data_IF_656219206592
#
_entry.id   IF_656219206592
#
_cell.length_a   1.000
_cell.length_b   1.000
_cell.length_c   1.000
_cell.angle_alpha   90.00
_cell.angle_beta   90.00
_cell.angle_gamma   90.00
#
_symmetry.space_group_name_H-M   'P 1'
#
loop_
_entity.id
_entity.type
_entity.pdbx_description
1 polymer ?
#
# COMPACT_ATOMS: atom_id res chain seq x y z
N UNK A 1 14.46 -35.77 13.43
CA UNK A 1 13.32 -34.87 12.82
C UNK A 1 12.28 -35.66 13.23
N UNK A 2 11.38 -34.96 14.02
CA UNK A 2 9.95 -35.52 14.35
C UNK A 2 8.80 -35.63 12.75
N UNK A 3 8.71 -36.85 12.44
CA UNK A 3 8.29 -36.85 11.34
C UNK A 3 6.71 -36.57 11.05
N UNK A 4 6.15 -35.68 11.24
CA UNK A 4 4.70 -35.81 11.53
C UNK A 4 3.88 -36.40 10.29
N UNK A 5 2.35 -37.10 10.85
CA UNK A 5 1.84 -37.75 10.38
C UNK A 5 0.89 -37.30 10.04
N UNK A 6 0.36 -37.82 8.52
CA UNK A 6 -0.34 -37.74 7.44
C UNK A 6 -1.84 -37.24 8.34
N UNK A 7 -2.29 -38.20 9.43
CA UNK A 7 -3.12 -38.03 10.39
C UNK A 7 -3.22 -36.44 11.28
N UNK A 8 -2.43 -35.64 11.55
CA UNK A 8 -1.80 -34.54 11.92
C UNK A 8 -1.96 -33.62 11.27
N UNK A 9 -1.44 -34.11 9.93
CA UNK A 9 -1.62 -32.50 8.98
C UNK A 9 -3.25 -32.38 8.78
N UNK A 10 -4.12 -33.78 8.23
CA UNK A 10 -5.70 -33.76 7.96
C UNK A 10 -6.12 -32.75 9.57
N UNK A 11 -6.14 -32.97 10.29
CA UNK A 11 -6.63 -32.61 11.87
C UNK A 11 -6.10 -31.28 11.83
N UNK A 12 -5.09 -30.66 11.12
CA UNK A 12 -4.25 -28.98 11.11
C UNK A 12 -5.66 -28.62 9.75
N UNK A 13 -5.55 -29.33 8.92
CA UNK A 13 -6.46 -28.78 7.91
C UNK A 13 -7.95 -28.33 8.40
N UNK A 14 -8.95 -28.89 9.02
CA UNK A 14 -10.11 -28.96 9.91
C UNK A 14 -9.64 -27.81 10.25
N UNK A 15 -8.68 -28.06 11.28
CA UNK A 15 -8.66 -26.55 12.21
C UNK A 15 -8.47 -25.27 11.37
N UNK A 16 -7.99 -25.39 10.48
CA UNK A 16 -7.63 -23.79 9.30
C UNK A 16 -8.78 -24.10 8.49
N UNK A 17 -9.86 -25.10 8.03
CA UNK A 17 -10.91 -24.56 7.03
C UNK A 17 -12.31 -25.21 7.72
N UNK A 18 -12.41 -24.31 8.60
CA UNK A 18 -13.35 -24.69 9.76
C UNK A 18 -14.80 -24.89 8.97
N UNK A 19 -15.25 -24.13 7.64
CA UNK A 19 -16.07 -24.29 6.70
C UNK A 19 -16.34 -25.53 6.09
N UNK A 20 -15.34 -26.66 6.19
CA UNK A 20 -15.67 -28.25 5.84
C UNK A 20 -16.97 -28.40 6.45
N UNK A 21 -16.97 -28.65 7.69
CA UNK A 21 -18.19 -28.69 8.92
C UNK A 21 -18.97 -27.65 9.10
N UNK A 22 -18.64 -26.63 9.65
CA UNK A 22 -19.93 -25.81 9.89
C UNK A 22 -20.42 -25.01 8.40
N UNK A 23 -19.75 -25.12 7.76
CA UNK A 23 -20.20 -24.54 5.97
C UNK A 23 -20.06 -22.38 6.43
N UNK A 24 -19.34 -22.47 7.59
CA UNK A 24 -19.06 -20.92 7.90
C UNK A 24 -17.54 -20.25 8.19
N UNK A 25 -17.41 -19.06 7.72
CA UNK A 25 -16.26 -18.82 8.29
C UNK A 25 -16.51 -18.35 9.25
N UNK A 26 -15.22 -17.95 10.50
CA UNK A 26 -15.07 -17.64 11.87
C UNK A 26 -15.68 -15.76 12.01
N UNK A 27 -16.62 -15.49 12.94
CA UNK A 27 -17.33 -14.29 12.84
C UNK A 27 -16.40 -13.13 13.11
N UNK A 28 -15.00 -13.08 13.71
CA UNK A 28 -14.04 -12.37 13.36
C UNK A 28 -13.96 -11.80 12.51
N UNK A 29 -13.65 -12.63 11.20
CA UNK A 29 -13.47 -12.14 9.78
C UNK A 29 -14.77 -11.58 8.62
N UNK A 30 -16.09 -12.12 9.29
CA UNK A 30 -17.17 -11.20 8.85
C UNK A 30 -17.40 -10.01 9.52
N UNK A 31 -17.07 -9.88 10.82
CA UNK A 31 -17.30 -8.68 11.66
C UNK A 31 -16.43 -7.39 10.88
N UNK A 32 -14.98 -7.67 10.38
CA UNK A 32 -14.66 -6.38 9.67
C UNK A 32 -14.87 -5.96 8.79
N UNK A 33 -15.12 -4.68 8.66
CA UNK A 33 -15.39 -3.67 7.36
C UNK A 33 -14.17 -3.96 6.11
N UNK A 34 -15.30 -4.30 5.31
CA UNK A 34 -14.21 -4.69 4.17
C UNK A 34 -13.96 -3.49 3.44
N UNK A 35 -12.51 -3.76 3.07
CA UNK A 35 -11.68 -3.01 2.37
C UNK A 35 -12.39 -2.39 0.90
N UNK A 36 -11.66 -1.57 0.27
CA UNK A 36 -12.77 -0.97 -1.09
C UNK A 36 -12.10 -1.68 -2.17
N UNK A 37 -10.60 -2.55 -1.86
CA UNK A 37 -10.01 -3.66 -2.78
C UNK A 37 -10.68 -4.83 -2.53
N UNK A 38 -11.73 -5.30 -1.91
CA UNK A 38 -12.63 -6.37 -1.82
C UNK A 38 -13.13 -6.91 -3.13
N UNK A 39 -13.97 -5.76 -3.86
CA UNK A 39 -14.82 -6.42 -5.06
C UNK A 39 -13.65 -6.94 -6.18
N UNK A 40 -12.75 -5.90 -6.53
CA UNK A 40 -12.57 -6.03 -7.84
C UNK A 40 -11.07 -7.58 -7.21
N UNK A 41 -10.94 -7.81 -6.15
CA UNK A 41 -9.93 -8.85 -5.81
C UNK A 41 -10.85 -10.22 -5.88
N UNK A 42 -11.96 -9.91 -4.97
CA UNK A 42 -13.01 -11.11 -5.30
C UNK A 42 -13.62 -11.55 -6.78
N UNK A 43 -13.62 -10.44 -7.89
CA UNK A 43 -13.54 -10.92 -9.00
C UNK A 43 -12.17 -11.68 -9.97
N UNK A 44 -11.15 -10.85 -8.88
CA UNK A 44 -10.12 -11.66 -9.85
C UNK A 44 -9.83 -13.02 -9.49
N UNK A 45 -10.53 -13.25 -7.98
CA UNK A 45 -11.18 -14.71 -7.94
C UNK A 45 -12.03 -15.31 -8.53
N UNK A 46 -12.60 -15.26 -8.83
CA UNK A 46 -13.86 -15.53 -9.34
C UNK A 46 -13.52 -15.74 -11.03
N UNK A 47 -12.78 -14.86 -11.70
CA UNK A 47 -12.11 -15.26 -12.72
C UNK A 47 -11.56 -16.60 -13.33
N UNK A 48 -12.34 -17.09 -14.17
CA UNK A 48 -11.63 -18.79 -14.83
C UNK A 48 -11.42 -18.87 -16.49
N UNK A 49 -12.27 -17.95 -17.09
CA UNK A 49 -11.37 -18.02 -18.40
C UNK A 49 -10.13 -17.07 -18.48
N UNK A 50 -8.80 -17.06 -17.35
CA UNK A 50 -7.44 -16.98 -17.45
C UNK A 50 -7.10 -17.81 -16.91
N UNK A 51 -6.36 -19.48 -16.87
CA UNK A 51 -5.46 -19.66 -16.23
C UNK A 51 -4.39 -19.17 -15.80
N UNK A 52 -5.01 -18.41 -14.66
CA UNK A 52 -3.81 -17.52 -13.62
C UNK A 52 -3.54 -17.51 -12.10
N UNK A 53 -2.94 -17.26 -10.95
CA UNK A 53 -3.12 -17.81 -10.15
C UNK A 53 -3.25 -15.96 -10.01
N UNK A 54 -3.90 -15.51 -8.74
CA UNK A 54 -4.24 -14.28 -8.44
C UNK A 54 -3.53 -14.43 -6.79
N UNK A 55 -2.32 -13.61 -7.21
CA UNK A 55 -1.29 -13.01 -5.83
C UNK A 55 -1.48 -11.86 -5.56
N UNK A 56 -2.21 -11.85 -4.27
CA UNK A 56 -2.05 -10.79 -3.39
C UNK A 56 -1.09 -10.19 -2.39
N UNK A 57 -0.51 -9.86 -2.76
CA UNK A 57 0.49 -8.83 -2.21
C UNK A 57 0.40 -7.24 -1.23
N UNK A 58 0.94 -7.18 -0.42
CA UNK A 58 1.30 -5.72 0.60
C UNK A 58 1.82 -5.86 1.79
N UNK A 59 2.24 -4.93 2.76
CA UNK A 59 2.85 -5.13 3.85
C UNK A 59 2.38 -5.78 4.94
N UNK A 60 3.10 -6.10 6.06
CA UNK A 60 2.33 -6.73 6.91
C UNK A 60 1.03 -6.13 7.51
N UNK A 61 -0.02 -6.98 8.14
CA UNK A 61 -1.00 -6.09 8.77
C UNK A 61 -2.15 -5.13 7.99
N UNK A 62 -2.03 -5.40 6.44
CA UNK A 62 -2.75 -4.39 5.57
C UNK A 62 -3.74 -4.67 5.74
N UNK A 63 -4.31 -6.45 5.95
CA UNK A 63 -5.79 -7.01 6.07
C UNK A 63 -6.00 -7.86 4.85
N UNK A 64 -4.82 -8.78 4.36
CA UNK A 64 -4.58 -9.74 3.32
C UNK A 64 -5.26 -10.82 3.54
N UNK A 65 -5.13 -11.61 5.03
CA UNK A 65 -5.61 -12.71 5.27
C UNK A 65 -7.28 -12.10 5.34
N UNK A 66 -7.41 -11.60 6.21
CA UNK A 66 -8.98 -10.83 6.46
C UNK A 66 -9.82 -10.67 5.16
N UNK A 67 -9.09 -10.59 4.26
CA UNK A 67 -9.53 -10.06 2.45
C UNK A 67 -9.64 -11.80 2.00
N UNK A 68 -8.47 -12.52 2.33
CA UNK A 68 -9.08 -14.05 1.94
C UNK A 68 -9.45 -14.46 2.72
N UNK A 69 -10.55 -14.56 3.82
CA UNK A 69 -11.66 -14.96 4.61
C UNK A 69 -12.97 -14.33 4.60
N UNK A 70 -12.79 -13.09 3.81
CA UNK A 70 -13.84 -12.54 3.90
C UNK A 70 -14.43 -13.24 2.31
N UNK A 71 -13.10 -13.76 1.16
CA UNK A 71 -13.60 -13.79 -0.05
C UNK A 71 -14.10 -15.39 -0.07
N UNK A 72 -13.88 -16.52 1.01
CA UNK A 72 -14.03 -17.65 1.53
C UNK A 72 -15.30 -17.60 1.46
N UNK A 73 -16.03 -16.56 2.32
CA UNK A 73 -17.41 -16.36 3.49
C UNK A 73 -18.26 -15.95 1.93
N UNK A 74 -17.91 -15.07 0.97
CA UNK A 74 -18.87 -14.91 0.06
C UNK A 74 -18.87 -16.06 -0.66
N UNK A 75 -17.59 -17.02 -1.36
CA UNK A 75 -17.72 -17.62 -2.00
C UNK A 75 -18.82 -18.65 -1.48
N UNK A 76 -19.03 -18.56 -0.66
CA UNK A 76 -20.01 -20.06 0.91
C UNK A 76 -21.27 -19.22 0.20
N UNK A 77 -21.77 -18.08 0.62
CA UNK A 77 -22.90 -17.31 0.16
C UNK A 77 -23.56 -17.90 -0.98
N UNK A 78 -22.30 -17.63 -1.88
CA UNK A 78 -22.73 -17.49 -3.51
C UNK A 78 -23.03 -19.64 -3.68
N UNK A 79 -23.27 -20.48 -2.62
CA UNK A 79 -23.08 -21.80 -2.96
C UNK A 79 -22.10 -22.28 -3.20
N UNK A 80 -20.91 -22.20 -3.11
CA UNK A 80 -19.52 -22.94 -3.79
C UNK A 80 -19.10 -23.85 -2.32
N UNK A 81 -19.91 -25.26 -2.92
CA UNK A 81 -19.47 -26.16 -2.14
C UNK A 81 -18.37 -26.11 -0.88
N UNK A 82 -18.04 -26.08 0.74
CA UNK A 82 -17.31 -25.99 1.62
C UNK A 82 -15.87 -26.63 0.99
N UNK A 83 -16.20 -27.88 0.74
CA UNK A 83 -15.05 -28.92 0.46
C UNK A 83 -14.53 -28.71 -1.01
N UNK A 84 -14.75 -27.74 -1.48
CA UNK A 84 -14.15 -27.07 -2.89
C UNK A 84 -13.15 -26.37 -2.52
N UNK A 85 -13.35 -25.34 -1.03
CA UNK A 85 -11.67 -24.60 -0.91
C UNK A 85 -11.09 -25.07 0.01
N UNK A 86 -9.70 -25.21 -0.50
CA UNK A 86 -8.61 -24.95 0.53
C UNK A 86 -8.24 -23.57 0.88
N UNK A 87 -7.74 -23.72 2.83
CA UNK A 87 -6.95 -22.92 2.78
C UNK A 87 -5.55 -22.98 3.13
N UNK A 88 -4.29 -22.87 3.37
CA UNK A 88 -3.26 -23.66 3.79
C UNK A 88 -2.22 -22.14 4.19
N UNK A 89 -2.02 -21.68 5.64
CA UNK A 89 -0.79 -20.75 5.83
C UNK A 89 0.78 -21.23 5.86
N UNK A 90 1.02 -21.39 5.13
CA UNK A 90 2.94 -21.68 4.87
C UNK A 90 3.27 -20.94 6.16
N UNK A 91 3.34 -20.20 6.74
CA UNK A 91 4.10 -19.76 8.26
C UNK A 91 3.67 -21.16 9.00
N UNK A 92 2.95 -21.39 9.42
CA UNK A 92 2.93 -22.84 10.18
C UNK A 92 3.58 -23.77 10.08
N UNK A 93 4.35 -24.12 11.16
CA UNK A 93 5.42 -25.04 11.14
C UNK A 93 5.33 -26.65 10.42
N UNK A 94 3.80 -27.37 11.03
CA UNK A 94 3.46 -28.41 10.79
C UNK A 94 3.67 -28.71 8.96
N UNK A 95 3.79 -27.77 8.17
CA UNK A 95 4.04 -27.86 6.63
C UNK A 95 5.08 -27.23 6.14
N UNK A 96 6.09 -27.05 7.59
CA UNK A 96 7.51 -27.07 6.67
C UNK A 96 8.23 -28.30 6.49
N UNK A 97 8.42 -28.24 4.84
CA UNK A 97 8.91 -28.91 4.12
C UNK A 97 8.11 -30.32 3.16
N UNK A 98 6.89 -29.23 3.42
CA UNK A 98 5.99 -30.03 2.55
C UNK A 98 5.70 -29.54 1.16
N UNK A 99 5.91 -29.96 -0.12
CA UNK A 99 5.56 -29.30 -1.59
C UNK A 99 3.88 -29.14 -1.57
N UNK A 100 4.09 -28.02 -2.30
CA UNK A 100 2.36 -27.49 -2.44
C UNK A 100 1.68 -28.95 -3.26
N UNK A 101 2.28 -29.44 -4.18
CA UNK A 101 1.91 -30.59 -4.72
C UNK A 101 1.47 -31.70 -3.59
N UNK A 102 1.82 -31.78 -2.52
CA UNK A 102 1.89 -32.98 -1.54
C UNK A 102 0.45 -32.37 -0.27
N UNK A 103 0.40 -31.14 -0.50
CA UNK A 103 -1.27 -30.63 0.48
C UNK A 103 -1.70 -30.44 -0.38
N UNK A 104 -1.71 -30.29 -1.78
CA UNK A 104 -3.03 -30.72 -2.77
C UNK A 104 -3.68 -32.09 -2.67
N UNK A 105 -2.42 -32.79 -2.69
CA UNK A 105 -2.88 -34.33 -2.77
C UNK A 105 -3.79 -34.84 -1.60
N UNK A 106 -2.94 -34.49 -0.08
CA UNK A 106 -3.67 -34.83 0.45
C UNK A 106 -5.70 -34.34 0.83
N UNK A 107 -5.24 -33.01 0.07
CA UNK A 107 -7.09 -32.58 0.14
C UNK A 107 -7.48 -33.44 -0.90
N UNK A 108 -6.89 -33.91 -1.83
CA UNK A 108 -7.92 -34.42 -3.19
C UNK A 108 -8.18 -35.88 -2.29
N UNK A 109 -7.21 -36.37 -1.87
CA UNK A 109 -7.92 -37.70 -1.08
C UNK A 109 -8.94 -37.59 -0.16
N UNK A 110 -9.02 -37.00 0.94
CA UNK A 110 -9.69 -36.50 1.88
C UNK A 110 -11.15 -36.57 0.73
N UNK A 111 -11.65 -36.04 0.19
CA UNK A 111 -12.78 -35.21 -0.33
C UNK A 111 -13.05 -36.01 -1.71
N UNK A 112 -11.88 -36.86 -2.03
CA UNK A 112 -12.23 -37.71 -3.55
C UNK A 112 -11.79 -36.77 -4.60
N UNK A 113 -11.38 -35.73 -4.38
CA UNK A 113 -11.75 -34.98 -5.92
C UNK A 113 -10.64 -35.09 -7.21
N UNK A 114 -11.39 -35.35 -8.16
CA UNK A 114 -10.64 -35.84 -9.59
C UNK A 114 -9.56 -34.07 -10.19
N UNK A 115 -8.74 -34.17 -10.95
CA UNK A 115 -8.23 -33.50 -11.92
C UNK A 115 -9.06 -32.34 -11.83
N UNK A 116 -10.46 -32.84 -12.65
CA UNK A 116 -11.15 -31.76 -13.77
C UNK A 116 -12.23 -31.42 -12.58
N UNK A 117 -12.23 -31.48 -10.96
CA UNK A 117 -12.98 -30.48 -10.09
C UNK A 117 -12.40 -28.91 -10.48
N UNK A 118 -13.72 -28.43 -9.99
CA UNK A 118 -13.20 -27.01 -9.55
C UNK A 118 -13.10 -26.93 -8.25
N UNK A 119 -11.91 -26.17 -7.93
CA UNK A 119 -11.49 -26.34 -6.47
C UNK A 119 -10.84 -24.80 -6.24
N UNK A 120 -10.71 -24.31 -5.39
CA UNK A 120 -10.06 -23.44 -4.98
C UNK A 120 -8.76 -23.64 -3.73
N UNK A 121 -7.90 -23.09 -3.95
CA UNK A 121 -6.33 -23.51 -3.34
C UNK A 121 -6.40 -22.29 -3.06
N UNK A 122 -6.01 -21.68 -1.88
CA UNK A 122 -5.61 -20.53 -0.98
C UNK A 122 -4.42 -20.88 0.08
N UNK A 123 -3.00 -20.40 -0.91
CA UNK A 123 -1.54 -20.37 -0.12
C UNK A 123 -1.62 -19.33 0.28
N UNK A 124 -1.11 -18.85 2.08
CA UNK A 124 -1.46 -17.69 2.76
C UNK A 124 0.50 -17.89 3.01
N UNK A 125 0.95 -16.45 2.93
CA UNK A 125 2.28 -16.28 3.29
C UNK A 125 2.76 -16.95 2.78
N UNK A 126 2.81 -17.45 0.84
CA UNK A 126 3.21 -18.07 0.20
C UNK A 126 5.27 -18.16 0.34
N UNK A 127 5.77 -17.26 0.95
CA UNK A 127 6.93 -16.49 1.04
C UNK A 127 7.67 -17.43 1.69
N UNK A 128 7.10 -17.93 2.81
CA UNK A 128 7.45 -19.23 3.45
C UNK A 128 8.18 -20.18 2.63
N UNK A 129 7.77 -20.37 1.77
CA UNK A 129 8.29 -21.91 0.77
C UNK A 129 9.48 -21.44 0.16
N UNK A 130 10.72 -21.65 -0.17
CA UNK A 130 11.61 -21.44 -0.83
C UNK A 130 11.40 -22.11 -2.07
N UNK A 131 11.03 -20.86 -3.84
CA UNK A 131 11.01 -21.53 -4.66
C UNK A 131 9.71 -21.55 -4.90
N UNK A 132 8.98 -21.27 -4.40
CA UNK A 132 7.27 -21.02 -4.26
C UNK A 132 6.72 -20.55 -6.05
N UNK A 133 7.25 -19.68 -6.64
CA UNK A 133 6.86 -18.89 -7.93
C UNK A 133 7.30 -20.54 -9.01
N UNK A 134 8.34 -21.28 -8.65
CA UNK A 134 8.35 -22.40 -9.67
C UNK A 134 7.17 -23.26 -9.17
N UNK A 135 7.28 -23.45 -8.19
CA UNK A 135 5.95 -24.67 -7.96
C UNK A 135 4.34 -24.25 -8.39
N UNK A 136 4.21 -23.04 -7.55
CA UNK A 136 3.25 -22.24 -7.92
C UNK A 136 2.80 -22.59 -9.76
N UNK A 137 3.27 -22.07 -10.28
CA UNK A 137 3.52 -21.94 -11.79
C UNK A 137 3.11 -23.63 -12.02
N UNK A 138 3.70 -24.42 -11.86
CA UNK A 138 3.41 -25.67 -11.90
C UNK A 138 2.57 -26.26 -11.92
N UNK A 139 1.55 -25.72 -10.48
CA UNK A 139 0.11 -26.22 -10.42
C UNK A 139 -1.05 -25.35 -11.26
N UNK A 140 -0.72 -24.53 -11.51
CA UNK A 140 -1.36 -23.46 -12.44
C UNK A 140 -1.45 -24.56 -13.85
N UNK A 141 -0.03 -24.91 -14.59
CA UNK A 141 -0.11 -25.14 -15.58
C UNK A 141 -0.82 -26.84 -15.60
N UNK A 142 -0.46 -27.37 -14.61
CA UNK A 142 -0.54 -28.59 -14.49
C UNK A 142 -2.76 -28.88 -14.12
N UNK A 143 -3.19 -28.22 -13.47
CA UNK A 143 -4.60 -28.22 -12.80
C UNK A 143 -4.86 -26.89 -13.59
N UNK A 144 -5.83 -26.91 -15.29
CA UNK A 144 -6.04 -25.78 -15.24
C UNK A 144 -7.92 -25.48 -14.86
N UNK A 145 -8.23 -26.50 -14.06
CA UNK A 145 -10.13 -26.11 -13.45
C UNK A 145 -9.83 -25.65 -12.18
N UNK A 146 -8.27 -25.66 -11.31
CA UNK A 146 -8.24 -25.34 -9.91
C UNK A 146 -8.10 -23.27 -10.29
N UNK A 147 -8.29 -22.89 -9.39
CA UNK A 147 -8.48 -21.42 -9.00
C UNK A 147 -7.17 -21.50 -7.79
N UNK A 148 -6.28 -20.62 -8.09
CA UNK A 148 -4.90 -20.77 -6.87
C UNK A 148 -4.77 -19.16 -6.93
N UNK A 149 -4.83 -19.06 -5.23
CA UNK A 149 -4.45 -17.74 -4.75
C UNK A 149 -3.76 -17.94 -3.68
N UNK A 150 -2.74 -17.13 -3.79
CA UNK A 150 -1.47 -16.98 -3.02
C UNK A 150 -1.47 -15.22 -2.13
N UNK A 151 -1.13 -15.50 -1.51
CA UNK A 151 -0.76 -14.35 -0.16
C UNK A 151 0.90 -14.60 -0.09
N UNK A 152 1.10 -12.69 0.27
CA UNK A 152 2.51 -12.85 0.49
C UNK A 152 2.65 -11.19 1.38
N UNK A 153 3.63 -11.37 2.08
CA UNK A 153 4.05 -10.05 2.63
C UNK A 153 5.36 -9.15 2.14
N UNK A 154 6.46 -10.30 2.33
CA UNK A 154 7.43 -9.72 1.62
C UNK A 154 7.23 -9.71 0.08
N UNK A 155 6.71 -8.63 0.11
CA UNK A 155 6.40 -7.87 -1.71
C UNK A 155 7.72 -8.20 -2.65
N UNK A 156 9.32 -7.60 -2.01
CA UNK A 156 9.97 -7.32 -3.03
C UNK A 156 10.47 -8.85 -3.51
N UNK A 157 10.66 -9.64 -2.74
CA UNK A 157 10.88 -11.38 -3.46
C UNK A 157 9.75 -11.91 -4.45
N UNK A 158 8.89 -11.75 -3.75
CA UNK A 158 7.26 -12.12 -4.47
C UNK A 158 7.30 -11.08 -6.16
N UNK A 159 7.60 -10.22 -6.13
CA UNK A 159 6.85 -9.01 -7.31
C UNK A 159 8.59 -9.46 -8.34
N UNK A 160 9.60 -9.63 -8.07
CA UNK A 160 11.61 -9.96 -8.28
C UNK A 160 11.20 -11.28 -8.79
N UNK A 161 10.76 -12.23 -8.14
CA UNK A 161 10.91 -13.66 -8.96
C UNK A 161 9.44 -14.03 -9.94
N UNK A 162 8.23 -13.53 -9.24
CA UNK A 162 7.22 -13.18 -10.47
C UNK A 162 7.45 -12.81 -11.61
N UNK A 163 8.24 -11.74 -12.06
CA UNK A 163 8.56 -11.55 -13.06
C UNK A 163 9.72 -12.15 -13.95
N UNK A 164 10.43 -12.89 -13.38
CA UNK A 164 11.11 -14.22 -13.87
C UNK A 164 10.46 -15.38 -14.33
N UNK A 165 10.00 -15.74 -13.24
CA UNK A 165 9.99 -17.53 -13.92
C UNK A 165 8.17 -17.77 -13.56
N UNK A 166 7.69 -16.90 -12.97
CA UNK A 166 5.83 -16.73 -13.03
C UNK A 166 4.98 -16.30 -14.53
N UNK A 167 6.27 -14.98 -15.43
CA UNK A 167 5.46 -14.87 -16.57
C UNK A 167 4.10 -15.27 -17.23
N UNK A 168 2.86 -14.70 -17.38
CA UNK A 168 1.93 -14.79 -17.79
C UNK A 168 0.92 -16.27 -16.87
N UNK A 169 1.52 -16.59 -15.54
CA UNK A 169 0.73 -17.22 -14.93
C UNK A 169 0.30 -16.89 -13.34
N UNK A 170 0.71 -15.65 -13.09
CA UNK A 170 -0.36 -14.60 -12.12
C UNK A 170 -0.13 -13.64 -12.62
N UNK A 171 -1.53 -13.06 -11.51
CA UNK A 171 -1.99 -11.84 -11.49
C UNK A 171 -1.86 -10.89 -10.28
N UNK A 172 -1.12 -10.47 -10.62
CA UNK A 172 -0.52 -9.33 -9.06
C UNK A 172 -1.68 -8.90 -8.51
N UNK A 173 -1.86 -8.63 -7.44
CA UNK A 173 -2.90 -7.71 -7.03
C UNK A 173 -2.64 -7.40 -5.39
N UNK A 174 -2.21 -6.05 -5.72
CA UNK A 174 -1.25 -4.77 -4.42
C UNK A 174 -2.52 -4.48 -3.45
N UNK A 175 -2.49 -4.89 -2.55
CA UNK A 175 -3.28 -4.71 -1.30
C UNK A 175 -2.26 -3.33 -0.21
N UNK A 176 -2.20 -1.78 -0.72
CA UNK A 176 -1.39 -1.08 -0.05
C UNK A 176 -2.08 -0.52 1.48
N UNK A 177 -1.30 0.00 2.54
CA UNK A 177 -2.04 0.61 3.66
C UNK A 177 -3.69 1.55 3.35
N UNK A 178 -4.23 1.39 4.33
CA UNK A 178 -5.16 2.84 4.21
C UNK A 178 -5.55 3.67 3.68
N UNK A 179 -5.70 4.01 2.57
CA UNK A 179 -6.01 5.46 2.11
C UNK A 179 -6.77 6.15 3.75
N UNK A 180 -6.57 7.56 3.40
CA UNK A 180 -7.40 8.59 4.20
C UNK A 180 -8.94 8.19 4.03
N UNK A 181 -9.18 7.61 2.68
CA UNK A 181 -10.89 8.29 2.98
C UNK A 181 -11.30 6.25 3.26
N UNK A 182 -10.66 5.21 3.03
CA UNK A 182 -10.73 4.41 4.08
C UNK A 182 -10.80 4.16 5.25
N UNK A 183 -9.94 4.67 6.03
CA UNK A 183 -9.74 5.61 7.17
C UNK A 183 -10.75 5.92 8.02
N UNK A 184 -11.28 6.99 6.86
CA UNK A 184 -12.93 8.04 7.47
C UNK A 184 -14.25 6.59 7.30
N UNK A 185 -14.47 6.12 6.23
CA UNK A 185 -15.17 5.03 6.17
C UNK A 185 -14.86 3.96 7.36
N UNK A 186 -13.70 3.32 8.23
CA UNK A 186 -13.86 2.74 8.69
C UNK A 186 -14.08 2.94 10.39
N UNK A 187 -13.64 4.17 10.86
CA UNK A 187 -14.63 5.00 12.02
C UNK A 187 -15.86 4.98 11.87
N UNK A 188 -16.42 5.02 10.18
CA UNK A 188 -17.78 5.34 10.19
C UNK A 188 -18.45 6.61 10.79
N UNK A 189 -17.44 7.49 10.11
CA UNK A 189 -17.85 9.10 10.32
C UNK A 189 -17.59 9.94 8.70
N UNK A 190 -17.95 8.66 7.96
CA UNK A 190 -17.56 9.48 6.28
C UNK A 190 -19.36 10.43 6.61
N UNK A 191 -20.38 10.35 6.54
CA UNK A 191 -21.44 11.16 6.65
C UNK A 191 -21.46 12.44 7.25
N UNK A 192 -20.75 11.83 8.67
CA UNK A 192 -20.39 13.29 9.79
C UNK A 192 -19.58 14.54 8.81
N UNK A 193 -18.81 13.78 8.79
CA UNK A 193 -17.10 14.67 8.17
C UNK A 193 -17.18 15.41 6.61
N UNK A 194 -17.82 14.61 5.49
CA UNK A 194 -18.02 14.99 4.51
C UNK A 194 -19.41 15.13 3.44
N UNK A 195 -19.15 15.70 2.61
CA UNK A 195 -20.20 16.31 0.99
C UNK A 195 -19.46 16.24 0.25
N UNK A 196 -20.28 15.33 -0.89
CA UNK A 196 -19.89 15.98 -2.24
C UNK A 196 -21.41 16.91 -3.06
N UNK A 197 -20.19 17.55 -3.62
CA UNK A 197 -21.05 18.83 -4.07
C UNK A 197 -21.18 18.86 -5.53
N UNK A 198 -21.64 18.81 -6.45
CA UNK A 198 -22.11 19.16 -7.90
C UNK A 198 -22.26 20.94 -8.03
N UNK A 199 -21.42 21.08 -9.05
CA UNK A 199 -21.11 22.69 -9.22
C UNK A 199 -21.45 22.84 -10.93
N UNK A 200 -21.99 22.78 -11.74
CA UNK A 200 -21.88 22.66 -13.35
C UNK A 200 -21.48 21.62 -14.01
N UNK A 201 -21.58 20.55 -13.35
CA UNK A 201 -21.32 18.80 -13.60
C UNK A 201 -19.70 18.58 -13.30
N UNK A 202 -19.27 19.30 -13.11
CA UNK A 202 -17.95 18.75 -11.89
C UNK A 202 -18.09 18.34 -10.21
N UNK A 203 -18.40 17.64 -10.16
CA UNK A 203 -18.29 17.20 -8.69
C UNK A 203 -16.93 17.85 -7.55
N UNK A 204 -17.06 17.42 -6.80
CA UNK A 204 -16.32 17.81 -5.32
C UNK A 204 -16.00 17.53 -4.41
N UNK A 205 -15.62 16.66 -3.55
CA UNK A 205 -15.28 16.62 -1.86
C UNK A 205 -15.39 17.18 -0.91
N UNK A 206 -16.14 17.98 -0.33
CA UNK A 206 -16.07 18.71 0.85
C UNK A 206 -16.07 18.26 2.35
N UNK A 207 -15.65 19.19 3.46
CA UNK A 207 -15.28 18.70 4.67
C UNK A 207 -17.13 20.34 4.88
N UNK A 208 -17.52 19.06 5.73
CA UNK A 208 -19.07 19.59 6.72
C UNK A 208 -18.19 20.48 7.78
N UNK A 209 -17.23 19.91 8.87
CA UNK A 209 -16.54 20.43 9.29
C UNK A 209 -14.93 20.39 9.23
N UNK A 210 -14.24 21.00 8.84
CA UNK A 210 -12.64 21.19 8.24
C UNK A 210 -11.58 20.82 9.57
N UNK A 211 -12.39 21.66 10.71
CA UNK A 211 -11.72 21.29 11.75
C UNK A 211 -12.17 19.71 12.48
N UNK A 212 -12.68 19.35 12.62
CA UNK A 212 -13.30 17.80 13.11
C UNK A 212 -12.69 17.03 12.12
N UNK A 213 -12.67 17.03 10.62
CA UNK A 213 -11.31 16.43 9.59
C UNK A 213 -10.25 16.85 9.19
N UNK A 214 -9.64 18.09 9.98
CA UNK A 214 -8.41 18.11 10.76
C UNK A 214 -8.03 17.02 11.74
N UNK A 215 -8.87 17.29 12.75
CA UNK A 215 -8.19 16.27 13.78
C UNK A 215 -8.30 14.58 13.44
N UNK A 216 -9.55 14.18 12.34
CA UNK A 216 -9.18 12.90 11.83
C UNK A 216 -8.47 12.64 11.09
N UNK A 217 -7.90 13.49 10.44
CA UNK A 217 -6.13 13.70 9.61
C UNK A 217 -5.03 13.54 10.77
N UNK A 218 -5.10 14.29 11.73
CA UNK A 218 -4.13 13.96 12.33
C UNK A 218 -3.65 12.44 13.09
N UNK A 219 -5.10 11.94 13.38
CA UNK A 219 -5.36 10.40 13.86
C UNK A 219 -4.81 9.75 13.03
N UNK A 220 -5.02 9.72 11.39
CA UNK A 220 -4.43 9.05 9.98
C UNK A 220 -3.07 9.12 10.13
N UNK A 221 -2.67 10.49 10.17
CA UNK A 221 -1.39 10.26 10.16
C UNK A 221 -0.43 9.54 11.51
N UNK A 222 -1.20 9.54 12.41
CA UNK A 222 -0.38 8.84 13.81
C UNK A 222 -0.65 6.99 13.65
N UNK A 223 -1.92 6.62 13.27
CA UNK A 223 -2.44 5.37 13.69
C UNK A 223 -2.99 4.70 12.26
N UNK A 224 -3.63 5.50 10.97
CA UNK A 224 -4.60 4.84 9.89
C UNK A 224 -3.87 4.37 8.88
N UNK A 225 -2.97 4.36 9.43
CA UNK A 225 -2.67 3.22 7.99
C UNK A 225 -2.62 1.70 7.51
N UNK A 226 -3.20 0.98 9.45
CA UNK A 226 -3.22 -0.03 9.23
C UNK A 226 -4.52 -0.49 10.15
N UNK A 227 -5.66 -1.05 9.53
CA UNK A 227 -6.56 -2.02 10.19
C UNK A 227 -6.82 -2.32 11.61
N UNK A 228 -6.03 -2.89 12.32
CA UNK A 228 -4.92 -3.34 13.68
C UNK A 228 -5.35 -1.53 14.26
N UNK A 229 -4.90 -1.31 13.72
CA UNK A 229 -4.60 0.06 14.50
C UNK A 229 -5.82 0.90 14.68
N UNK A 230 -6.39 1.10 13.66
CA UNK A 230 -7.72 1.56 13.20
C UNK A 230 -8.70 1.01 14.43
N UNK A 231 -8.70 -0.50 14.47
CA UNK A 231 -9.66 -0.55 15.63
C UNK A 231 -9.91 -0.73 17.23
N UNK A 232 -7.96 -0.48 17.15
CA UNK A 232 -7.71 -1.08 18.79
C UNK A 232 -7.26 0.49 19.43
N UNK A 233 -8.15 0.52 20.16
CA UNK A 233 -7.13 1.68 21.09
C UNK A 233 -5.60 1.34 22.03
N UNK A 234 -5.73 0.34 22.32
CA UNK A 234 -4.44 -0.45 22.62
C UNK A 234 -3.03 -0.57 21.79
N UNK A 235 -3.27 -0.90 20.67
CA UNK A 235 -2.78 -0.51 19.62
C UNK A 235 -2.19 0.52 19.26
N UNK A 236 -3.17 1.50 19.71
CA UNK A 236 -2.54 3.07 19.62
C UNK A 236 -2.24 3.95 20.39
N UNK A 237 -2.33 2.98 21.39
CA UNK A 237 -1.48 3.64 23.32
C UNK A 237 -0.20 2.77 23.06
N UNK A 238 0.06 1.92 22.71
CA UNK A 238 1.56 0.94 22.35
C UNK A 238 1.56 0.77 20.81
N UNK A 239 1.66 1.90 20.17
CA UNK A 239 1.71 1.82 18.21
C UNK A 239 3.57 1.50 18.87
N UNK A 240 4.16 1.83 18.96
CA UNK A 240 5.66 1.41 19.33
C UNK A 240 6.07 -0.27 19.54
N UNK A 241 5.10 -0.69 20.33
CA UNK A 241 5.30 -2.33 20.58
C UNK A 241 4.76 -3.04 19.20
N UNK A 242 3.21 -2.41 18.65
CA UNK A 242 2.58 -3.31 18.06
C UNK A 242 3.24 -2.60 16.25
N UNK A 243 2.95 -1.51 15.69
CA UNK A 243 3.23 -1.68 14.70
C UNK A 243 4.67 -1.52 14.34
N UNK A 244 5.80 -0.87 15.31
CA UNK A 244 6.78 -0.91 15.14
C UNK A 244 7.60 -2.73 14.93
N UNK A 245 6.79 -3.43 15.69
CA UNK A 245 7.70 -4.53 16.07
C UNK A 245 6.93 -5.85 14.83
N UNK A 246 5.53 -5.64 14.47
CA UNK A 246 4.74 -6.56 13.66
C UNK A 246 5.22 -6.39 12.42
N UNK A 247 5.03 -4.88 12.00
CA UNK A 247 5.35 -4.46 10.65
C UNK A 247 7.13 -3.81 10.24
N UNK A 248 7.83 -2.78 11.13
CA UNK A 248 9.05 -2.57 10.55
C UNK A 248 9.78 -3.71 10.91
N UNK A 249 10.08 -3.97 12.35
CA UNK A 249 11.13 -4.78 13.11
C UNK A 249 11.29 -6.25 12.10
N UNK A 250 9.81 -7.07 11.72
CA UNK A 250 9.66 -8.31 11.45
C UNK A 250 10.25 -8.51 9.66
N UNK A 251 10.05 -7.31 8.96
CA UNK A 251 10.34 -6.73 7.70
C UNK A 251 12.03 -6.57 7.36
N UNK A 252 12.68 -5.81 8.54
CA UNK A 252 14.27 -5.49 8.30
C UNK A 252 14.73 -6.56 9.50
N UNK A 253 14.65 -6.91 10.34
CA UNK A 253 15.28 -7.98 10.70
C UNK A 253 15.02 -9.59 10.50
N UNK A 254 14.16 -9.76 10.09
CA UNK A 254 13.47 -11.03 9.25
C UNK A 254 13.32 -11.28 7.99
N UNK A 255 12.32 -10.61 7.33
CA UNK A 255 12.15 -10.78 6.08
C UNK A 255 13.26 -10.53 5.08
N UNK A 256 13.43 -9.02 5.04
CA UNK A 256 14.38 -8.77 4.24
C UNK A 256 15.69 -9.18 4.07
N UNK A 257 16.72 -9.58 5.61
CA UNK A 257 17.39 -10.38 5.55
C UNK A 257 17.61 -12.21 5.06
N UNK A 258 16.38 -12.63 5.33
CA UNK A 258 16.34 -13.82 4.54
C UNK A 258 16.28 -13.86 3.08
N UNK A 259 15.65 -13.02 2.91
CA UNK A 259 15.21 -13.28 1.82
C UNK A 259 16.63 -12.65 0.38
N UNK A 260 17.18 -11.89 0.59
CA UNK A 260 18.48 -11.13 0.29
C UNK A 260 19.89 -11.33 0.74
N UNK A 261 20.03 -11.83 1.67
CA UNK A 261 21.30 -12.33 2.38
C UNK A 261 21.56 -11.17 2.85
N UNK A 262 21.22 -10.35 3.48
CA UNK A 262 21.63 -8.89 4.56
C UNK A 262 22.40 -9.41 5.54
N UNK A 263 24.04 -9.67 5.42
CA UNK A 263 24.67 -9.98 6.83
C UNK A 263 24.68 -8.46 7.95
N UNK A 264 24.39 -7.04 7.16
CA UNK A 264 24.51 -6.37 8.46
C UNK A 264 23.08 -5.41 8.51
N UNK A 265 22.27 -6.10 8.97
CA UNK A 265 20.59 -5.98 10.23
C UNK A 265 20.90 -4.35 10.45
N UNK A 266 21.97 -4.04 10.87
CA UNK A 266 21.91 -2.95 11.96
C UNK A 266 21.92 -1.78 10.64
N UNK A 267 23.28 -2.06 9.90
CA UNK A 267 22.98 -1.13 8.85
C UNK A 267 21.37 -0.69 8.33
N UNK A 268 21.04 -1.46 7.71
CA UNK A 268 19.83 -1.39 7.37
C UNK A 268 18.78 -1.19 7.98
N UNK A 269 18.48 -1.23 9.30
CA UNK A 269 17.81 -0.13 10.30
C UNK A 269 17.89 1.16 10.60
N UNK A 270 19.33 1.63 10.33
CA UNK A 270 20.03 2.93 10.84
C UNK A 270 19.40 3.75 9.75
N UNK A 271 19.40 3.19 8.76
CA UNK A 271 19.26 3.65 7.03
C UNK A 271 17.55 3.89 7.16
N UNK A 272 17.07 3.14 7.07
CA UNK A 272 15.45 2.69 7.30
C UNK A 272 14.60 4.47 8.45
N UNK A 273 15.52 4.47 9.82
CA UNK A 273 15.39 5.42 10.84
C UNK A 273 15.70 6.50 9.92
N UNK A 274 16.61 6.32 9.58
CA UNK A 274 17.30 8.31 8.77
C UNK A 274 16.18 8.75 7.90
N UNK A 275 15.65 7.61 6.92
CA UNK A 275 14.75 7.55 5.53
C UNK A 275 13.28 8.31 6.48
N UNK A 276 12.55 7.22 7.20
CA UNK A 276 11.66 7.88 7.96
C UNK A 276 11.31 9.05 8.94
N UNK A 277 12.51 9.09 9.30
CA UNK A 277 12.82 10.70 9.93
C UNK A 277 12.10 11.48 8.81
N UNK A 278 13.33 11.52 7.93
CA UNK A 278 13.63 12.52 6.94
C UNK A 278 12.20 12.26 5.74
N UNK A 279 11.25 12.01 5.73
CA UNK A 279 10.62 11.35 4.87
C UNK A 279 9.10 13.07 4.40
N UNK A 280 9.04 13.00 3.47
CA UNK A 280 9.08 13.99 2.16
C UNK A 280 10.47 14.91 2.17
N UNK A 281 11.09 15.30 2.66
CA UNK A 281 12.22 15.73 2.43
C UNK A 281 13.36 15.39 1.37
N UNK A 282 13.73 16.08 0.88
CA UNK A 282 14.61 15.67 -0.25
C UNK A 282 16.32 15.59 0.39
N UNK A 283 16.89 14.11 -0.22
CA UNK A 283 18.28 13.74 0.41
C UNK A 283 19.34 13.35 -0.44
N UNK A 284 20.21 13.02 -0.29
CA UNK A 284 21.10 12.87 -1.55
C UNK A 284 22.02 11.21 -0.69
N UNK A 285 22.29 10.11 -1.70
CA UNK A 285 23.06 9.42 -1.38
C UNK A 285 24.20 9.79 -0.45
N UNK A 286 25.03 10.98 -0.90
CA UNK A 286 26.00 11.32 -0.01
C UNK A 286 25.62 11.79 1.49
N UNK A 287 24.49 12.55 1.89
CA UNK A 287 23.84 12.82 3.33
C UNK A 287 23.62 11.22 4.10
N UNK A 288 22.83 10.39 3.17
CA UNK A 288 22.59 9.31 4.19
C UNK A 288 24.07 8.39 4.37
N UNK A 289 25.04 8.48 3.45
CA UNK A 289 26.06 7.68 3.27
C UNK A 289 26.85 8.06 5.09
N UNK A 290 26.43 9.38 5.06
CA UNK A 290 27.43 10.18 6.00
C UNK A 290 27.10 9.97 7.50
N UNK A 291 25.34 9.95 7.53
CA UNK A 291 24.42 9.72 8.76
C UNK A 291 24.31 8.34 9.16
N UNK A 292 24.31 7.42 8.18
CA UNK A 292 24.22 6.24 8.70
C UNK A 292 25.20 5.84 8.46
N UNK A 293 26.52 5.74 8.65
CA UNK A 293 27.68 5.04 7.69
C UNK A 293 28.06 4.30 7.06
N UNK A 294 26.66 3.74 5.93
CA UNK A 294 26.75 3.29 5.28
C UNK A 294 27.17 3.62 3.72
N UNK A 295 27.69 2.67 2.82
CA UNK A 295 28.03 2.54 1.54
C UNK A 295 27.24 3.27 0.48
N UNK A 296 27.37 4.01 -0.37
CA UNK A 296 26.87 4.71 -1.28
C UNK A 296 26.05 3.62 -2.40
N UNK A 297 26.89 2.36 -2.75
CA UNK A 297 26.15 1.37 -3.12
C UNK A 297 25.59 0.50 -2.52
N UNK A 298 25.58 -0.23 -0.56
CA UNK A 298 25.06 -0.71 -0.23
C UNK A 298 23.46 -0.11 -0.05
N UNK A 299 23.53 0.80 0.07
CA UNK A 299 21.98 2.41 0.14
C UNK A 299 21.46 2.34 -0.91
N UNK A 300 21.95 2.14 -2.06
CA UNK A 300 21.03 1.78 -3.22
C UNK A 300 20.50 0.30 -3.18
N UNK A 301 20.93 -0.59 -3.07
CA UNK A 301 20.73 -2.19 -2.68
C UNK A 301 19.19 -1.92 -1.69
N UNK A 302 19.80 -1.60 -0.59
CA UNK A 302 18.62 -1.27 0.52
C UNK A 302 17.74 -0.57 0.18
N UNK A 303 17.79 0.54 -0.59
CA UNK A 303 16.51 1.36 -1.15
C UNK A 303 15.55 0.37 -1.88
N UNK A 304 16.44 -0.16 -3.02
CA UNK A 304 15.59 -1.09 -3.61
C UNK A 304 14.73 -2.26 -2.69
N UNK A 305 15.58 -2.69 -1.56
CA UNK A 305 14.77 -3.73 -0.93
C UNK A 305 13.60 -2.98 0.18
N UNK A 306 13.90 -1.87 0.47
CA UNK A 306 12.56 -1.28 1.56
C UNK A 306 11.61 -0.46 0.68
N UNK A 307 11.94 0.01 -1.06
CA UNK A 307 10.72 0.05 -1.61
C UNK A 307 9.70 -1.22 -2.26
N UNK A 308 10.93 -2.31 -2.73
CA UNK A 308 10.11 -4.06 -2.35
C UNK A 308 9.04 -4.29 -1.62
N UNK A 309 9.87 -3.98 -0.05
CA UNK A 309 8.97 -4.45 0.79
C UNK A 309 8.10 -3.70 0.96
N UNK A 310 7.12 -2.63 0.33
CA UNK A 310 6.13 -1.42 0.58
C UNK A 310 6.76 -0.88 1.78
N UNK A 311 7.93 -0.41 2.27
CA UNK A 311 8.32 0.17 3.37
C UNK A 311 8.34 2.14 3.19
N UNK A 312 8.78 1.91 2.02
CA UNK A 312 8.80 3.85 1.54
C UNK A 312 9.05 3.41 -0.01
N UNK A 313 8.68 4.77 -0.67
CA UNK A 313 8.57 4.98 -2.37
C UNK A 313 9.63 6.35 -2.75
N UNK A 314 10.36 6.09 -3.60
CA UNK A 314 11.28 7.21 -4.11
C UNK A 314 10.32 7.75 -5.12
N UNK A 315 10.69 9.09 -5.17
CA UNK A 315 10.29 10.13 -6.09
C UNK A 315 11.65 11.18 -6.42
N UNK A 316 11.49 10.92 -8.31
CA UNK A 316 12.24 11.50 -8.51
C UNK A 316 12.17 13.12 -8.99
N UNK A 317 13.35 13.78 -9.15
CA UNK A 317 13.57 14.90 -9.31
C UNK A 317 13.49 14.94 -10.67
N UNK A 318 12.74 16.47 -11.28
CA UNK A 318 13.03 17.14 -12.43
C UNK A 318 12.80 18.72 -11.93
N UNK A 319 13.70 19.17 -13.16
CA UNK A 319 14.03 20.58 -12.99
C UNK A 319 12.97 21.30 -13.83
N UNK A 320 13.00 22.57 -13.83
CA UNK A 320 11.93 23.49 -14.03
C UNK A 320 11.53 23.28 -15.42
N UNK A 321 12.22 23.02 -16.42
CA UNK A 321 11.36 22.29 -17.73
C UNK A 321 11.35 20.76 -17.46
N UNK A 322 10.77 20.06 -16.58
CA UNK A 322 10.32 18.85 -16.69
C UNK A 322 11.28 17.81 -16.87
N UNK A 323 12.32 18.26 -17.17
CA UNK A 323 13.42 16.89 -17.63
C UNK A 323 13.88 16.61 -16.52
N UNK A 324 14.07 15.08 -16.62
CA UNK A 324 14.77 13.85 -15.66
C UNK A 324 16.21 14.35 -15.45
N UNK A 325 16.96 14.25 -14.42
CA UNK A 325 17.60 13.90 -14.63
C UNK A 325 18.69 12.71 -14.56
N UNK A 326 19.33 12.40 -15.74
CA UNK A 326 20.27 11.20 -16.12
C UNK A 326 20.79 10.19 -14.94
N UNK A 327 21.15 11.07 -13.81
CA UNK A 327 21.90 10.51 -12.65
C UNK A 327 21.25 11.20 -11.65
N UNK A 328 19.90 10.37 -10.70
CA UNK A 328 19.25 11.09 -9.59
C UNK A 328 20.30 10.24 -8.87
N UNK A 329 21.26 11.63 -7.86
CA UNK A 329 22.26 11.51 -6.71
C UNK A 329 20.80 11.86 -5.61
N UNK A 330 20.07 12.87 -5.54
CA UNK A 330 18.95 13.64 -4.86
C UNK A 330 17.70 12.82 -5.66
N UNK A 331 16.97 12.63 -4.63
CA UNK A 331 15.44 11.95 -4.77
C UNK A 331 14.71 12.94 -3.42
N UNK A 332 13.50 13.08 -3.28
CA UNK A 332 12.01 12.81 -2.07
C UNK A 332 12.25 11.35 -1.81
N UNK A 333 12.29 10.40 -0.57
CA UNK A 333 11.89 9.36 -0.05
C UNK A 333 10.54 9.55 0.82
N UNK A 334 9.38 9.11 0.81
CA UNK A 334 7.86 9.06 1.48
C UNK A 334 7.60 7.28 2.01
N UNK A 335 7.39 7.36 3.32
CA UNK A 335 7.16 6.54 4.07
C UNK A 335 5.29 5.86 3.00
N UNK A 336 5.37 5.11 2.91
CA UNK A 336 4.31 4.28 1.88
C UNK A 336 3.04 4.36 2.95
N UNK A 337 3.21 4.85 3.81
CA UNK A 337 1.79 5.41 5.32
C UNK A 337 2.85 6.25 6.45
N UNK A 338 2.37 7.69 6.84
CA UNK A 338 2.68 8.41 8.09
C UNK A 338 2.90 7.89 8.97
N UNK A 339 1.79 6.71 9.34
CA UNK A 339 1.97 5.97 10.63
C UNK A 339 3.07 5.28 11.34
N UNK A 340 3.59 5.23 10.48
CA UNK A 340 4.91 3.89 10.73
C UNK A 340 5.86 5.24 10.90
N UNK A 341 6.26 6.49 10.92
CA UNK A 341 7.16 7.94 11.31
C UNK A 341 6.24 7.81 13.09
N UNK A 342 5.16 7.72 13.32
CA UNK A 342 5.00 7.81 14.87
C UNK A 342 4.86 6.76 15.59
N UNK A 343 4.58 5.22 14.79
CA UNK A 343 5.47 4.22 15.46
C UNK A 343 6.89 4.23 16.04
N UNK A 344 8.05 4.81 15.39
CA UNK A 344 9.09 4.85 15.67
C UNK A 344 9.93 6.18 16.28
N UNK A 345 9.05 7.42 16.16
CA UNK A 345 9.18 8.70 17.32
C UNK A 345 8.22 8.86 17.88
N UNK A 346 7.24 8.47 17.55
CA UNK A 346 5.86 9.14 18.43
C UNK A 346 5.03 9.87 17.85
N UNK A 347 3.66 9.69 18.31
CA UNK A 347 2.52 10.23 17.55
C UNK A 347 2.82 11.93 17.77
N UNK A 348 2.53 12.73 16.87
CA UNK A 348 2.34 14.11 16.26
C UNK A 348 0.75 14.92 16.67
N UNK A 349 1.15 16.28 16.97
CA UNK A 349 -0.26 17.10 17.32
C UNK A 349 -0.34 17.53 16.09
N UNK A 350 -1.23 18.73 15.70
CA UNK A 350 -1.74 19.50 14.47
C UNK A 350 -0.36 20.47 14.57
N UNK A 351 0.09 20.97 15.62
CA UNK A 351 1.06 22.24 15.41
C UNK A 351 2.59 21.87 15.62
N UNK A 352 3.06 20.33 15.59
CA UNK A 352 4.20 19.65 15.62
C UNK A 352 4.69 20.14 14.55
N UNK A 353 6.49 20.23 14.34
CA UNK A 353 6.94 20.74 13.30
C UNK A 353 7.41 19.80 12.36
N UNK A 354 6.77 18.24 12.42
CA UNK A 354 7.16 17.26 11.22
C UNK A 354 5.69 17.39 10.69
N UNK A 355 4.64 18.44 11.71
CA UNK A 355 3.50 18.34 10.49
C UNK A 355 3.30 18.74 8.68
N UNK A 356 3.96 19.59 8.04
CA UNK A 356 4.22 19.69 6.70
C UNK A 356 4.65 18.39 6.34
N UNK A 357 5.77 17.69 6.65
CA UNK A 357 6.36 16.87 5.79
C UNK A 357 5.39 15.73 5.98
N UNK A 358 4.73 15.20 7.13
CA UNK A 358 3.91 14.18 7.03
C UNK A 358 2.52 14.61 5.95
N UNK A 359 1.61 15.44 6.04
CA UNK A 359 0.54 16.21 5.21
C UNK A 359 1.40 15.88 3.90
N UNK A 360 2.57 16.02 3.34
CA UNK A 360 3.07 15.65 2.01
C UNK A 360 3.22 14.06 1.67
N UNK A 361 3.40 13.79 2.57
CA UNK A 361 3.76 12.05 2.75
C UNK A 361 2.31 11.10 2.99
N UNK A 362 1.34 11.96 3.91
CA UNK A 362 0.07 11.46 3.71
C UNK A 362 -0.76 11.60 1.92
N UNK A 363 -0.20 13.16 1.44
CA UNK A 363 -0.97 13.17 0.03
C UNK A 363 -0.19 12.40 -0.68
N UNK A 364 0.98 11.66 -0.44
CA UNK A 364 1.68 11.10 -1.32
C UNK A 364 1.30 10.05 -1.51
N UNK A 365 0.91 9.10 0.00
CA UNK A 365 0.38 7.68 0.66
C UNK A 365 -0.86 7.15 -0.24
N UNK A 366 -1.81 8.17 -0.81
CA UNK A 366 -2.62 7.80 -1.76
C UNK A 366 -2.29 6.91 -2.96
N UNK A 367 -1.23 7.92 -3.87
CA UNK A 367 -0.47 7.39 -4.63
C UNK A 367 -0.04 6.15 -5.32
N UNK A 368 0.32 5.46 -3.36
CA UNK A 368 0.68 4.43 -3.88
C UNK A 368 -0.20 3.54 -4.29
N UNK A 369 -1.47 3.69 -4.30
CA UNK A 369 -2.49 2.75 -4.62
C UNK A 369 -2.59 3.18 -6.46
N UNK A 370 -2.08 3.89 -6.78
CA UNK A 370 -2.28 3.94 -8.04
C UNK A 370 -1.14 3.47 -8.97
N UNK A 371 -1.35 2.86 -9.85
CA UNK A 371 -0.64 1.84 -11.09
C UNK A 371 0.76 2.64 -11.54
N UNK A 372 0.34 4.25 -12.00
CA UNK A 372 1.11 5.40 -12.73
C UNK A 372 1.79 6.12 -11.51
N UNK A 373 1.86 5.21 -10.68
CA UNK A 373 2.88 6.29 -9.36
C UNK A 373 4.12 6.94 -9.94
N UNK A 374 4.56 6.46 -11.00
CA UNK A 374 5.98 6.80 -11.79
C UNK A 374 6.17 7.60 -12.26
N UNK A 375 5.00 8.31 -12.75
CA UNK A 375 4.79 9.78 -13.59
C UNK A 375 4.61 10.74 -12.41
N UNK A 376 4.30 10.75 -10.79
CA UNK A 376 4.88 11.66 -9.66
C UNK A 376 6.58 12.01 -9.90
N UNK A 377 6.57 13.11 -9.72
CA UNK A 377 8.08 13.82 -9.87
C UNK A 377 7.55 14.68 -8.44
N UNK A 378 8.59 15.64 -8.13
CA UNK A 378 8.98 16.80 -7.38
C UNK A 378 9.57 17.37 -8.45
N UNK A 379 9.51 19.16 -8.61
CA UNK A 379 10.39 19.70 -9.68
C UNK A 379 11.25 21.03 -8.20
N UNK A 380 12.30 20.54 -8.40
CA UNK A 380 13.78 21.64 -7.63
C UNK A 380 14.14 22.49 -8.64
N UNK A 381 14.77 23.55 -8.29
CA UNK A 381 15.60 24.55 -8.96
C UNK A 381 16.28 25.43 -8.20
N UNK A 382 17.37 26.22 -8.96
CA UNK A 382 17.87 27.82 -8.02
C UNK A 382 17.19 28.01 -7.03
N UNK A 383 15.81 28.75 -8.07
CA UNK A 383 15.21 29.71 -7.34
C UNK A 383 13.52 29.12 -6.69
N UNK A 384 13.37 27.70 -6.75
CA UNK A 384 12.00 27.13 -6.47
C UNK A 384 11.89 26.21 -6.31
N UNK A 385 10.64 25.58 -6.03
CA UNK A 385 10.35 24.45 -5.84
C UNK A 385 9.02 23.85 -6.13
N UNK A 386 8.63 22.50 -6.68
CA UNK A 386 6.88 22.41 -6.29
C UNK A 386 6.94 20.90 -5.83
N UNK A 387 5.71 20.58 -5.05
CA UNK A 387 6.20 19.87 -3.63
C UNK A 387 5.53 18.66 -4.82
N UNK A 388 4.91 18.17 -6.15
CA UNK A 388 4.33 17.19 -6.20
C UNK A 388 3.65 17.80 -7.77
N UNK A 389 4.73 16.91 -8.52
CA UNK A 389 3.96 17.22 -10.60
C UNK A 389 3.69 15.83 -11.14
N UNK A 390 2.66 15.81 -11.71
CA UNK A 390 2.81 14.72 -12.69
C UNK A 390 2.77 14.68 -13.96
N UNK A 391 3.59 13.93 -14.71
CA UNK A 391 3.86 13.91 -15.80
C UNK A 391 3.41 13.24 -16.82
N UNK A 392 2.31 13.59 -18.09
CA UNK A 392 1.80 12.95 -18.96
C UNK A 392 2.78 11.73 -18.97
N UNK A 393 2.24 10.66 -19.34
CA UNK A 393 2.98 9.42 -19.68
C UNK A 393 3.51 9.39 -21.47
N UNK A 394 2.80 9.83 -22.28
CA UNK A 394 3.00 9.87 -23.53
C UNK A 394 3.99 10.97 -23.85
N UNK A 395 3.31 12.16 -23.62
CA UNK A 395 4.12 13.67 -23.96
C UNK A 395 5.54 14.11 -22.74
N UNK A 396 5.74 13.59 -21.67
CA UNK A 396 6.62 13.76 -20.50
C UNK A 396 6.81 15.07 -20.35
N UNK A 397 5.55 15.84 -20.25
CA UNK A 397 5.27 17.31 -20.09
C UNK A 397 4.57 16.96 -18.49
N UNK A 398 4.63 18.12 -17.80
CA UNK A 398 3.49 18.52 -16.33
C UNK A 398 2.12 18.39 -17.36
N UNK A 399 1.36 17.66 -16.54
CA UNK A 399 -0.43 17.58 -16.70
C UNK A 399 -1.06 18.39 -15.52
N UNK A 400 -0.61 18.46 -14.54
CA UNK A 400 -0.97 19.42 -13.29
C UNK A 400 0.17 19.45 -12.06
N UNK A 401 0.52 20.17 -10.92
CA UNK A 401 1.16 20.07 -9.82
C UNK A 401 0.56 20.49 -8.78
N UNK A 402 1.27 20.44 -7.83
CA UNK A 402 0.46 20.75 -6.03
C UNK A 402 1.56 21.32 -5.27
N UNK A 403 1.34 22.43 -4.57
CA UNK A 403 2.53 23.02 -3.49
C UNK A 403 1.78 22.75 -2.14
N UNK A 404 2.24 21.55 -1.14
CA UNK A 404 1.88 20.74 -0.02
C UNK A 404 1.88 21.79 1.48
N UNK A 405 1.34 22.61 2.26
CA UNK A 405 1.29 22.95 2.87
C UNK A 405 -0.11 23.02 3.81
N UNK A 406 0.59 22.89 5.30
CA UNK A 406 -0.25 22.40 6.70
C UNK A 406 -0.37 24.15 7.14
N UNK A 407 -0.61 25.13 6.57
CA UNK A 407 -0.97 26.40 6.67
C UNK A 407 -1.34 27.15 5.97
N UNK A 408 -2.49 28.41 6.27
CA UNK A 408 -3.29 29.15 5.63
C UNK A 408 -2.42 30.16 4.99
N UNK A 409 -1.43 30.59 5.69
CA UNK A 409 0.08 31.74 5.77
C UNK A 409 -0.08 32.14 3.50
N UNK A 410 -0.15 30.68 2.96
CA UNK A 410 -0.02 31.09 1.57
C UNK A 410 -1.26 32.07 0.70
N UNK A 411 -2.43 31.83 1.44
CA UNK A 411 -3.65 32.61 1.44
C UNK A 411 -3.39 34.14 1.63
N UNK A 412 -2.44 34.75 2.04
CA UNK A 412 -2.51 35.82 2.57
C UNK A 412 -1.43 36.25 1.42
N UNK A 413 0.16 35.39 2.36
CA UNK A 413 1.36 35.82 1.16
C UNK A 413 1.97 35.01 0.02
N UNK A 414 1.62 35.47 -0.84
CA UNK A 414 1.79 34.77 -2.48
C UNK A 414 3.36 34.84 -2.57
N UNK A 415 4.18 35.26 -1.68
CA UNK A 415 5.85 35.46 -2.24
C UNK A 415 6.07 33.74 -2.09
N UNK A 416 5.33 33.56 -1.03
CA UNK A 416 5.30 31.77 -0.76
C UNK A 416 5.14 30.46 -1.70
N UNK A 417 4.66 31.44 -2.86
CA UNK A 417 3.88 30.69 -3.86
C UNK A 417 4.99 31.07 -5.46
N UNK A 418 5.98 31.65 -5.18
CA UNK A 418 7.18 31.62 -6.52
C UNK A 418 7.42 31.05 -7.52
N UNK A 419 7.29 29.63 -6.74
CA UNK A 419 7.71 28.48 -7.69
C UNK A 419 6.66 27.94 -8.42
N UNK A 420 5.54 27.79 -7.58
CA UNK A 420 4.53 27.04 -8.02
C UNK A 420 4.25 27.98 -9.30
N UNK A 421 3.89 29.03 -9.45
CA UNK A 421 3.37 30.03 -9.47
C UNK A 421 4.15 30.21 -11.23
N UNK A 422 5.49 30.19 -11.48
CA UNK A 422 6.05 29.97 -12.35
C UNK A 422 6.15 28.73 -13.01
N UNK A 423 5.97 27.85 -12.45
CA UNK A 423 6.22 26.05 -12.87
C UNK A 423 5.05 26.67 -13.56
N UNK A 424 3.83 26.67 -13.00
CA UNK A 424 2.33 27.31 -13.88
C UNK A 424 2.85 28.14 -15.12
N UNK A 425 2.95 28.73 -15.03
CA UNK A 425 3.41 29.40 -16.53
C UNK A 425 4.15 28.58 -16.85
N UNK A 426 5.54 28.22 -17.38
CA UNK A 426 6.63 28.07 -17.57
C UNK A 426 5.66 26.50 -18.42
N UNK A 427 4.62 25.78 -17.94
CA UNK A 427 4.16 24.82 -18.59
C UNK A 427 2.88 25.09 -19.44
N UNK A 428 2.15 26.19 -19.30
CA UNK A 428 0.94 26.81 -19.35
C UNK A 428 -0.29 25.52 -18.65
N UNK A 429 0.01 25.36 -17.69
CA UNK A 429 -0.98 24.15 -16.76
C UNK A 429 -2.39 25.71 -16.58
N UNK A 430 -3.15 25.21 -16.58
CA UNK A 430 -4.65 25.47 -16.20
C UNK A 430 -4.45 26.37 -15.22
N UNK A 431 -4.42 25.79 -13.64
CA UNK A 431 -3.84 26.07 -12.52
C UNK A 431 -2.92 25.40 -11.95
N UNK A 432 -2.91 26.23 -10.67
CA UNK A 432 -2.00 25.62 -9.29
C UNK A 432 -2.61 25.36 -8.59
N UNK A 433 -2.69 23.67 -7.49
CA UNK A 433 -3.39 23.58 -6.60
C UNK A 433 -2.07 24.11 -5.21
N UNK A 434 -2.42 24.36 -4.51
CA UNK A 434 -1.62 24.73 -3.06
C UNK A 434 -3.05 24.03 -1.90
N UNK A 435 -2.49 22.94 -1.16
CA UNK A 435 -2.88 22.55 0.23
C UNK A 435 -2.73 23.72 0.95
N UNK A 436 -4.00 23.39 2.10
CA UNK A 436 -3.97 24.94 2.92
C UNK A 436 -4.33 23.67 4.57
N UNK A 437 -4.94 24.62 5.69
CA UNK A 437 -4.60 24.11 6.71
C UNK A 437 -6.54 24.00 6.84
N UNK A 438 -7.29 25.07 6.72
CA UNK A 438 -8.45 25.23 6.70
C UNK A 438 -9.23 26.11 5.38
N UNK A 439 -8.11 26.60 4.35
CA UNK A 439 -8.96 27.52 3.40
C UNK A 439 -9.20 26.99 2.60
N UNK A 440 -10.91 26.95 1.53
CA UNK A 440 -11.18 26.55 0.23
C UNK A 440 -11.07 27.69 -0.66
N UNK A 441 -10.41 28.49 -1.44
CA UNK A 441 -10.82 28.91 -2.30
C UNK A 441 -10.19 29.38 -3.78
N UNK A 442 -10.32 29.57 -4.84
CA UNK A 442 -9.87 30.19 -6.23
C UNK A 442 -9.70 31.93 -6.03
N UNK A 443 -7.98 31.73 -6.29
CA UNK A 443 -8.05 33.34 -6.72
C UNK A 443 -6.91 32.66 -7.91
N UNK A 444 -6.89 34.57 -8.74
CA UNK A 444 -5.71 34.62 -9.85
C UNK A 444 -4.60 35.10 -9.10
N UNK A 445 -3.46 35.06 -9.41
CA UNK A 445 -2.01 35.52 -8.73
C UNK A 445 -1.41 35.94 -9.95
N UNK A 446 -1.03 37.09 -10.73
CA UNK A 446 -0.30 37.29 -11.43
C UNK A 446 -0.84 36.48 -13.27
N UNK A 447 -2.23 36.57 -13.15
CA UNK A 447 -2.80 36.10 -14.39
C UNK A 447 -2.12 34.04 -14.44
N UNK A 448 -2.40 33.45 -13.42
CA UNK A 448 -2.19 32.27 -12.62
C UNK A 448 -3.53 32.15 -12.10
N UNK A 449 -4.37 30.83 -11.90
CA UNK A 449 -4.95 30.31 -11.87
C UNK A 449 -4.48 29.64 -9.63
N UNK A 450 -4.65 29.79 -8.88
CA UNK A 450 -4.22 29.41 -7.78
C UNK A 450 -5.21 28.61 -7.08
N UNK A 451 -5.29 27.24 -7.09
CA UNK A 451 -6.98 26.79 -6.02
C UNK A 451 -6.26 26.15 -4.77
N UNK A 452 -7.29 27.10 -3.67
CA UNK A 452 -6.45 26.16 -2.70
C UNK A 452 -7.45 25.41 -1.65
N UNK A 453 -6.80 24.24 -1.08
CA UNK A 453 -7.80 22.97 -1.02
C UNK A 453 -6.90 22.50 0.50
N UNK A 454 -8.32 22.25 1.61
CA UNK A 454 -7.57 22.05 2.89
C UNK A 454 -6.82 20.77 2.41
N UNK A 455 -5.74 20.26 3.24
CA UNK A 455 -4.92 19.09 2.83
C UNK A 455 -6.05 17.85 3.05
N UNK A 456 -6.51 18.23 4.48
CA UNK A 456 -7.54 16.55 4.82
C UNK A 456 -8.36 16.22 3.88
N UNK A 457 -9.39 17.63 3.38
CA UNK A 457 -10.04 17.39 2.70
C UNK A 457 -9.95 16.97 1.27
N UNK A 458 -8.47 17.60 0.46
CA UNK A 458 -7.61 17.04 -0.82
C UNK A 458 -7.22 15.28 -0.41
N UNK A 459 -6.78 14.88 0.41
CA UNK A 459 -6.22 13.67 0.88
C UNK A 459 -7.46 12.51 0.35
N UNK A 460 -8.73 13.37 1.43
CA UNK A 460 -9.81 12.72 1.13
C UNK A 460 -9.98 11.93 -0.36
N UNK A 461 -9.92 13.05 -0.92
CA UNK A 461 -10.80 13.53 -2.23
C UNK A 461 -9.97 12.60 -3.15
N UNK A 462 -8.46 12.49 -2.85
CA UNK A 462 -8.04 12.05 -3.96
C UNK A 462 -7.93 10.08 -3.66
N UNK A 463 -7.56 10.31 -2.36
CA UNK A 463 -8.07 8.53 -2.01
C UNK A 463 -9.28 7.82 -2.59
N UNK A 464 -10.67 8.77 -2.46
CA UNK A 464 -11.60 8.61 -3.16
C UNK A 464 -11.62 8.19 -4.67
N UNK A 465 -10.86 9.26 -5.43
CA UNK A 465 -11.06 9.18 -7.26
C UNK A 465 -10.00 8.33 -7.38
N UNK A 466 -8.75 7.56 -6.58
CA UNK A 466 -8.25 6.51 -6.60
C UNK A 466 -8.49 5.63 -6.26
N UNK A 467 -9.55 4.76 -5.79
CA UNK A 467 -10.54 3.68 -5.30
C UNK A 467 -11.31 3.81 -6.11
N UNK A 468 -11.59 5.09 -6.61
CA UNK A 468 -13.02 4.30 -7.83
C UNK A 468 -12.41 4.08 -9.10
N UNK A 469 -11.26 4.54 -9.46
CA UNK A 469 -10.58 4.36 -10.88
C UNK A 469 -9.93 3.03 -10.51
N UNK A 470 -9.65 1.95 -9.40
CA UNK A 470 -9.76 0.56 -9.36
C UNK A 470 -10.34 -0.07 -9.79
N UNK A 471 -12.18 0.26 -9.00
CA UNK A 471 -13.14 -0.28 -9.17
C UNK A 471 -13.74 -0.67 -10.39
N UNK A 472 -13.09 0.46 -11.23
CA UNK A 472 -13.81 0.76 -12.63
C UNK A 472 -12.83 -0.33 -13.84
N UNK A 473 -11.74 -0.70 -13.32
CA UNK A 473 -10.72 -1.13 -14.38
C UNK A 473 -11.34 -3.11 -14.26
N UNK A 474 -11.96 -3.24 -13.40
CA UNK A 474 -12.46 -4.83 -13.30
C UNK A 474 -13.91 -4.88 -13.66
N UNK A 475 -14.46 -3.87 -14.05
CA UNK A 475 -15.92 -4.11 -14.70
C UNK A 475 -15.18 -4.01 -16.51
#
# INVERSE_FOLDING_TARGET
MITISEKEIMTRFYFDNPWWDSQEVEGRYKSFPRRFYFEPFYNLVRESSINRAAVLMGSRRVGKTVMVFQTVDRLLDEGVDSRNILYVSLETPMYTGLSLEKIINFFKEEFSHSRDSELIIIFDEIQYLPGWEVHLKSLVDSYPSYKFVATGSAAAALKLKSRESGAGRFTEFLLPPLTFAEYISFIGRADELITFEENDGDGYWCAKDINKLNDEFVNYLNFGGYPEAVFSPLVQAESSRYIKSDIIDKVLLRDLPSLYGINDVQELNKLFNTIAYNTGNEITLESLSKSSGVSKNTIKKYIEYLEAAFLIKIVHRVDISAKKFKRATTFKVYLTNPSMRAALFGPVTSDHDAMGALTETAIFSQWVHNENIENLHYARWNSGEVDIVWLNLATQKPYWCVEVKWSDLPCSDTRMLKGLISFVKQHNLPSGLVTTRTVMREKNINNTEIRYLPSAAYTYALGVNILKGISQRVQ
#
